data_IF_212260163657
#
_entry.id   IF_212260163657
#
_cell.length_a   1.000
_cell.length_b   1.000
_cell.length_c   1.000
_cell.angle_alpha   90.00
_cell.angle_beta   90.00
_cell.angle_gamma   90.00
#
_symmetry.space_group_name_H-M   'P 1'
#
loop_
_entity.id
_entity.type
_entity.pdbx_description
1 polymer ?
#
# COMPACT_ATOMS: atom_id res chain seq x y z
N UNK A 1 20.88 13.38 -17.58
CA UNK A 1 19.98 14.30 -17.80
C UNK A 1 20.01 15.82 -16.71
N UNK A 2 20.25 16.86 -17.24
CA UNK A 2 20.23 17.70 -15.69
C UNK A 2 18.60 18.03 -15.05
N UNK A 3 17.95 17.27 -15.75
CA UNK A 3 16.53 17.90 -15.32
C UNK A 3 16.55 16.23 -15.07
N UNK A 4 15.59 16.05 -14.12
CA UNK A 4 14.83 15.18 -12.82
C UNK A 4 13.72 14.67 -13.85
N UNK A 5 13.49 13.74 -14.40
CA UNK A 5 12.36 13.16 -15.30
C UNK A 5 10.63 13.50 -14.38
N UNK A 6 9.76 13.66 -15.00
CA UNK A 6 8.92 13.37 -14.66
C UNK A 6 8.06 12.27 -14.67
N UNK A 7 7.04 11.73 -13.41
CA UNK A 7 6.72 11.22 -13.02
C UNK A 7 6.21 10.04 -14.22
N UNK A 8 5.66 10.47 -15.33
CA UNK A 8 5.18 9.42 -16.66
C UNK A 8 6.62 9.00 -17.12
N UNK A 9 7.62 9.26 -17.01
CA UNK A 9 8.63 9.16 -17.68
C UNK A 9 9.46 8.22 -16.74
N UNK A 10 9.39 8.13 -15.53
CA UNK A 10 10.13 7.51 -14.16
C UNK A 10 9.28 5.65 -14.75
N UNK A 11 7.76 6.17 -14.61
CA UNK A 11 7.21 4.63 -14.33
C UNK A 11 7.40 4.00 -15.64
N UNK A 12 8.30 4.70 -16.83
CA UNK A 12 8.53 3.66 -17.74
C UNK A 12 10.12 3.36 -17.66
N UNK A 13 10.30 4.09 -17.38
CA UNK A 13 11.87 4.23 -17.76
C UNK A 13 12.98 4.14 -16.03
N UNK A 14 12.38 4.25 -15.14
CA UNK A 14 13.11 3.75 -13.54
C UNK A 14 13.33 3.08 -13.50
N UNK A 15 14.93 1.92 -13.07
CA UNK A 15 15.40 1.11 -12.68
C UNK A 15 16.11 0.27 -14.29
N UNK A 16 14.79 0.47 -15.37
CA UNK A 16 15.35 -0.24 -16.40
C UNK A 16 16.29 -0.25 -17.38
N UNK A 17 17.44 -1.05 -17.59
CA UNK A 17 18.17 -0.79 -18.43
C UNK A 17 18.32 -1.68 -19.93
N UNK A 18 18.66 -1.45 -20.65
CA UNK A 18 19.00 -2.48 -22.10
C UNK A 18 19.82 -3.64 -20.67
N UNK A 19 19.50 -5.27 -21.39
CA UNK A 19 20.03 -5.99 -20.54
C UNK A 19 21.63 -6.10 -21.05
N UNK A 20 22.69 -6.20 -20.38
CA UNK A 20 24.39 -5.94 -21.01
C UNK A 20 24.61 -7.53 -21.83
N UNK A 21 23.89 -8.44 -21.72
CA UNK A 21 24.46 -9.85 -22.30
C UNK A 21 23.47 -9.75 -23.58
N UNK A 22 22.48 -9.20 -23.84
CA UNK A 22 21.64 -9.30 -25.20
C UNK A 22 21.21 -8.76 -25.77
N UNK A 23 21.37 -7.26 -24.43
CA UNK A 23 20.51 -5.63 -25.42
C UNK A 23 18.99 -5.91 -25.59
N UNK A 24 18.58 -6.71 -24.60
CA UNK A 24 16.95 -6.77 -24.57
C UNK A 24 16.34 -5.16 -23.63
N UNK A 25 15.62 -4.89 -24.47
CA UNK A 25 15.09 -3.92 -24.60
C UNK A 25 13.81 -3.99 -22.64
N UNK A 26 12.84 -4.92 -23.06
CA UNK A 26 12.29 -5.37 -21.71
C UNK A 26 13.09 -5.69 -20.76
N UNK A 27 12.99 -5.87 -19.70
CA UNK A 27 13.32 -6.97 -18.80
C UNK A 27 13.42 -8.43 -18.63
N UNK A 28 14.13 -8.45 -18.42
CA UNK A 28 14.12 -10.18 -18.64
C UNK A 28 13.61 -10.64 -17.40
N UNK A 29 13.16 -12.07 -17.90
CA UNK A 29 12.63 -12.74 -16.68
C UNK A 29 13.91 -13.33 -15.61
N UNK A 30 14.68 -13.73 -15.00
CA UNK A 30 15.51 -13.95 -14.26
C UNK A 30 15.19 -15.45 -13.52
N UNK A 31 14.45 -16.39 -14.32
CA UNK A 31 13.72 -17.60 -13.27
C UNK A 31 14.63 -18.18 -13.17
N UNK A 32 15.55 -18.05 -11.69
CA UNK A 32 16.63 -19.08 -11.47
C UNK A 32 16.23 -18.85 -9.54
N UNK A 33 17.11 -19.56 -9.38
CA UNK A 33 16.90 -19.91 -7.49
C UNK A 33 18.33 -19.20 -6.68
N UNK A 34 19.45 -19.54 -7.56
CA UNK A 34 21.04 -18.81 -7.15
C UNK A 34 21.73 -17.94 -8.49
N UNK A 35 22.75 -17.38 -8.14
CA UNK A 35 23.58 -16.91 -8.84
C UNK A 35 24.62 -17.70 -8.59
N UNK A 36 25.84 -17.59 -9.81
CA UNK A 36 26.97 -18.24 -9.66
C UNK A 36 28.19 -17.33 -9.28
N UNK A 37 29.23 -17.07 -8.30
CA UNK A 37 30.11 -16.76 -7.66
C UNK A 37 31.17 -16.23 -8.70
N UNK A 38 32.00 -15.49 -8.67
CA UNK A 38 33.25 -14.70 -9.55
C UNK A 38 34.29 -16.12 -8.77
N UNK A 39 34.67 -15.86 -7.31
CA UNK A 39 35.45 -16.76 -6.88
C UNK A 39 34.96 -16.45 -5.23
N UNK A 40 35.98 -17.28 -4.28
CA UNK A 40 35.26 -17.28 -2.71
C UNK A 40 35.44 -16.12 -1.99
N UNK A 41 36.53 -15.55 -2.41
CA UNK A 41 36.46 -13.79 -1.67
C UNK A 41 35.27 -12.86 -2.25
N UNK A 42 34.93 -13.33 -3.56
CA UNK A 42 33.61 -12.05 -4.37
C UNK A 42 32.66 -12.84 -3.33
N UNK A 43 32.10 -14.18 -3.17
CA UNK A 43 31.38 -14.81 -2.52
C UNK A 43 31.32 -14.25 -0.97
N UNK A 44 32.19 -14.10 -0.24
CA UNK A 44 32.62 -13.80 1.07
C UNK A 44 32.11 -12.38 1.21
N UNK A 45 32.32 -11.52 0.46
CA UNK A 45 31.79 -10.29 0.11
C UNK A 45 30.28 -9.71 0.17
N UNK A 46 29.44 -11.00 -0.83
CA UNK A 46 28.16 -10.49 -0.14
C UNK A 46 28.07 -10.61 0.67
N UNK A 47 27.94 -12.04 1.13
CA UNK A 47 27.86 -12.42 2.32
C UNK A 47 28.33 -11.33 3.38
N UNK A 48 29.07 -10.56 3.23
CA UNK A 48 29.33 -10.18 4.21
C UNK A 48 28.94 -8.33 4.13
N UNK A 49 28.16 -8.10 3.08
CA UNK A 49 27.47 -7.18 2.99
C UNK A 49 28.60 -6.04 2.35
N UNK A 50 29.89 -6.55 2.36
CA UNK A 50 30.68 -5.27 1.78
C UNK A 50 30.81 -5.51 0.22
N UNK A 51 30.02 -6.11 -0.68
CA UNK A 51 29.72 -5.57 -1.74
C UNK A 51 28.37 -6.02 -2.29
N UNK A 52 27.77 -5.19 -3.08
CA UNK A 52 26.22 -5.60 -3.51
C UNK A 52 26.23 -6.45 -4.66
N UNK A 53 25.33 -7.79 -5.28
CA UNK A 53 25.19 -8.25 -6.08
C UNK A 53 24.23 -9.45 -6.18
N UNK A 54 23.87 -10.34 -6.85
CA UNK A 54 23.05 -11.27 -6.93
C UNK A 54 23.36 -12.75 -5.81
N UNK A 55 22.62 -13.27 -5.01
CA UNK A 55 23.36 -14.72 -4.44
C UNK A 55 22.10 -15.64 -4.56
N UNK A 56 21.07 -15.23 -3.99
CA UNK A 56 19.83 -16.06 -4.28
C UNK A 56 18.17 -15.21 -4.58
N UNK A 57 17.75 -15.82 -5.32
CA UNK A 57 15.94 -15.20 -5.99
C UNK A 57 14.92 -14.97 -4.25
N UNK A 58 15.54 -15.42 -3.52
CA UNK A 58 14.63 -15.01 -2.25
C UNK A 58 15.20 -13.51 -1.37
N UNK A 59 16.20 -13.16 -1.56
CA UNK A 59 17.01 -12.01 -1.37
C UNK A 59 17.17 -11.00 -2.25
N UNK A 60 17.45 -11.42 -3.69
CA UNK A 60 17.54 -9.81 -4.41
C UNK A 60 17.35 -11.33 -5.76
N UNK A 61 17.05 -10.25 -7.20
CA UNK A 61 17.17 -11.37 -8.18
C UNK A 61 16.87 -9.47 -9.28
N UNK A 62 17.71 -9.56 -10.47
CA UNK A 62 17.82 -8.85 -11.44
C UNK A 62 16.29 -8.20 -11.49
N UNK A 63 15.42 -9.25 -11.96
CA UNK A 63 13.56 -8.91 -12.28
C UNK A 63 12.80 -7.67 -11.33
N UNK A 64 13.79 -8.08 -10.23
CA UNK A 64 12.77 -7.63 -8.89
C UNK A 64 13.61 -6.63 -8.64
N UNK A 65 15.16 -6.24 -9.01
CA UNK A 65 15.61 -4.83 -9.01
C UNK A 65 15.17 -3.95 -9.52
N UNK A 66 14.77 -4.22 -10.39
CA UNK A 66 13.71 -2.77 -11.47
C UNK A 66 12.75 -2.47 -11.15
N UNK A 67 11.63 -3.36 -10.49
CA UNK A 67 10.37 -3.37 -10.00
C UNK A 67 10.85 -2.03 -8.41
N UNK A 68 11.82 -2.55 -7.57
CA UNK A 68 11.69 -1.94 -6.75
C UNK A 68 12.48 -0.77 -6.90
N UNK A 69 13.40 -0.18 -7.88
CA UNK A 69 14.21 0.88 -8.19
C UNK A 69 12.79 1.88 -8.76
N UNK A 70 11.82 0.92 -9.60
CA UNK A 70 10.69 1.59 -9.89
C UNK A 70 10.40 2.22 -9.33
N UNK A 71 9.89 1.68 -8.20
CA UNK A 71 8.10 2.18 -6.96
C UNK A 71 8.92 3.23 -6.10
N UNK A 72 10.64 2.70 -5.65
CA UNK A 72 11.36 3.90 -4.75
C UNK A 72 11.48 5.28 -5.53
N UNK A 73 11.46 5.28 -7.22
CA UNK A 73 11.72 6.36 -7.89
C UNK A 73 10.07 7.23 -8.03
N UNK A 74 9.26 6.37 -7.99
CA UNK A 74 7.58 6.66 -8.25
C UNK A 74 7.19 7.59 -6.73
N UNK A 75 7.36 7.11 -5.64
CA UNK A 75 7.46 7.43 -4.48
C UNK A 75 8.14 8.33 -3.46
N UNK A 76 9.22 9.00 -4.65
CA UNK A 76 10.42 9.72 -4.29
C UNK A 76 11.27 8.77 -2.98
N UNK A 77 11.13 7.58 -2.54
CA UNK A 77 12.15 7.03 -1.82
C UNK A 77 13.62 6.67 -2.41
N UNK A 78 14.31 6.54 -1.09
CA UNK A 78 15.98 6.01 -1.31
C UNK A 78 15.90 4.77 -1.64
N UNK A 79 15.43 3.96 -1.22
CA UNK A 79 14.69 2.22 -1.62
C UNK A 79 13.90 1.53 -1.46
N UNK A 80 13.24 0.28 -1.52
CA UNK A 80 12.07 -0.40 -2.07
C UNK A 80 12.96 -1.55 -2.05
N UNK A 81 11.87 -2.48 -1.40
CA UNK A 81 11.87 -3.97 -1.22
C UNK A 81 10.64 -4.84 -1.79
N UNK A 82 10.84 -5.63 -2.96
CA UNK A 82 9.60 -5.84 -2.90
C UNK A 82 9.38 -7.44 -2.66
N UNK A 83 8.26 -7.69 -1.95
CA UNK A 83 7.49 -9.07 -0.76
C UNK A 83 6.49 -9.73 -1.58
N UNK A 84 5.79 -10.65 -1.49
CA UNK A 84 5.20 -11.79 -1.90
C UNK A 84 3.76 -10.97 -1.75
N UNK A 85 3.50 -9.70 -0.70
CA UNK A 85 2.14 -9.49 -0.56
C UNK A 85 2.28 -8.48 0.21
N UNK A 86 1.07 -7.60 0.34
CA UNK A 86 1.34 -6.16 0.98
C UNK A 86 1.22 -6.28 2.28
N UNK A 87 0.19 -7.81 3.06
CA UNK A 87 0.72 -8.04 4.53
C UNK A 87 2.16 -8.96 4.50
N UNK A 88 2.81 -9.01 3.39
CA UNK A 88 4.19 -9.50 3.96
C UNK A 88 4.84 -8.02 4.36
N UNK A 89 4.86 -7.05 3.63
CA UNK A 89 5.51 -5.82 3.11
C UNK A 89 5.16 -5.26 4.73
N UNK A 90 3.82 -5.25 5.48
CA UNK A 90 3.71 -5.19 6.39
C UNK A 90 4.31 -5.48 7.88
N UNK A 91 4.45 -7.34 7.84
CA UNK A 91 5.11 -7.91 8.64
C UNK A 91 6.30 -7.32 8.79
N UNK A 92 7.13 -7.46 7.44
CA UNK A 92 8.89 -7.09 7.63
C UNK A 92 8.90 -5.93 8.26
N UNK A 93 8.05 -4.90 8.25
CA UNK A 93 8.20 -3.59 8.48
C UNK A 93 8.07 -3.80 10.07
N UNK A 94 7.93 -3.75 10.38
CA UNK A 94 7.29 -4.43 11.94
C UNK A 94 8.20 -5.47 12.97
N UNK A 95 8.33 -6.17 12.04
CA UNK A 95 9.74 -7.02 12.38
C UNK A 95 10.99 -6.45 12.25
N UNK A 96 11.32 -5.38 11.66
CA UNK A 96 12.54 -4.87 12.20
C UNK A 96 12.40 -3.44 13.12
N UNK A 97 11.37 -3.64 13.49
CA UNK A 97 10.76 -2.29 14.31
C UNK A 97 10.33 -2.97 15.93
N UNK A 98 9.95 -3.80 15.91
CA UNK A 98 9.41 -4.19 17.37
C UNK A 98 10.48 -5.55 17.93
N UNK A 99 9.87 -5.87 19.05
CA UNK A 99 10.79 -6.77 20.27
C UNK A 99 9.45 -7.29 20.47
N UNK A 100 9.38 -8.51 21.49
CA UNK A 100 7.98 -8.59 21.82
C UNK A 100 7.82 -7.93 22.89
N UNK A 101 6.48 -7.34 23.54
CA UNK A 101 5.71 -6.17 24.36
C UNK A 101 6.08 -4.94 23.90
N UNK A 102 6.56 -4.60 22.59
CA UNK A 102 6.30 -3.38 22.15
C UNK A 102 5.08 -3.23 21.66
N UNK A 103 4.68 -1.96 21.41
CA UNK A 103 3.66 -1.23 21.16
C UNK A 103 3.63 -0.67 19.31
N UNK A 104 2.76 -0.48 18.78
CA UNK A 104 2.31 0.85 17.86
C UNK A 104 1.10 1.83 18.01
N UNK A 105 0.74 2.57 17.18
CA UNK A 105 -0.43 3.27 16.95
C UNK A 105 -0.76 3.24 15.50
N UNK A 106 -1.97 2.75 15.62
CA UNK A 106 -2.20 2.35 13.80
C UNK A 106 -4.15 3.32 13.93
N UNK A 107 -3.93 3.71 12.98
CA UNK A 107 -5.56 4.57 12.46
C UNK A 107 -6.60 3.32 12.67
N UNK A 108 -7.75 4.16 13.00
CA UNK A 108 -9.04 3.41 13.27
C UNK A 108 -9.92 2.94 11.66
N UNK A 109 -9.55 3.31 10.52
CA UNK A 109 -9.44 3.43 9.23
C UNK A 109 -8.83 3.00 8.84
N UNK A 110 -8.41 1.65 7.75
CA UNK A 110 -7.90 0.95 7.80
C UNK A 110 -8.81 -0.69 6.32
N UNK A 111 -7.85 -1.07 5.54
CA UNK A 111 -8.07 -2.20 5.13
C UNK A 111 -8.56 -3.15 6.21
N UNK A 112 -9.50 -3.76 6.14
CA UNK A 112 -10.00 -5.26 7.23
C UNK A 112 -9.16 -5.93 7.61
N UNK A 113 -8.26 -6.13 6.26
CA UNK A 113 -6.90 -7.09 6.41
C UNK A 113 -6.23 -6.91 7.75
N UNK A 114 -5.81 -5.30 6.81
CA UNK A 114 -4.67 -5.08 8.24
C UNK A 114 -4.90 -4.98 9.57
N UNK A 115 -6.55 -4.65 9.84
CA UNK A 115 -6.98 -4.94 11.14
C UNK A 115 -6.89 -5.99 11.56
N UNK A 116 -7.60 -6.89 11.42
CA UNK A 116 -7.50 -8.49 11.53
C UNK A 116 -5.63 -8.72 11.82
N UNK A 117 -4.27 -8.55 10.88
CA UNK A 117 -3.60 -8.95 11.13
C UNK A 117 -3.25 -8.39 12.29
N UNK A 118 -3.41 -7.16 12.53
CA UNK A 118 -2.76 -6.15 13.67
C UNK A 118 -3.49 -6.56 15.15
N UNK A 119 -4.53 -6.83 15.07
CA UNK A 119 -5.29 -7.35 16.01
C UNK A 119 -5.55 -8.23 16.96
N UNK A 120 -4.79 -9.50 15.80
CA UNK A 120 -4.75 -10.82 16.13
C UNK A 120 -3.60 -11.52 15.92
N UNK A 121 -2.93 -11.67 14.33
CA UNK A 121 -1.80 -12.13 14.15
C UNK A 121 -0.45 -11.59 14.41
N UNK A 122 -0.44 -10.54 15.01
CA UNK A 122 0.67 -9.79 15.58
C UNK A 122 0.66 -10.52 17.15
N UNK A 123 -0.28 -10.10 17.90
CA UNK A 123 -0.43 -10.96 19.01
C UNK A 123 0.71 -12.00 19.50
N UNK A 124 0.44 -13.09 18.61
CA UNK A 124 1.37 -14.18 18.51
C UNK A 124 3.01 -13.72 18.56
N UNK A 125 3.49 -12.69 18.24
CA UNK A 125 4.92 -12.08 17.74
C UNK A 125 5.01 -11.17 19.33
N UNK A 126 3.54 -11.13 20.20
CA UNK A 126 3.73 -10.15 21.38
C UNK A 126 4.09 -8.75 20.95
N UNK A 127 3.24 -8.31 20.22
CA UNK A 127 3.24 -7.17 19.52
C UNK A 127 1.68 -6.33 19.51
N UNK A 128 1.63 -5.30 20.33
CA UNK A 128 0.23 -4.80 20.93
C UNK A 128 0.20 -3.66 19.60
N UNK A 129 -1.45 -3.46 19.03
CA UNK A 129 -1.95 -2.39 18.41
C UNK A 129 -2.94 -1.65 19.28
N UNK A 130 -2.61 0.05 19.38
CA UNK A 130 -3.30 0.51 19.86
C UNK A 130 -4.06 1.39 18.85
N UNK A 131 -5.71 1.42 18.67
CA UNK A 131 -6.23 2.12 17.76
C UNK A 131 -6.59 4.04 17.91
N UNK A 132 -5.95 4.90 16.92
CA UNK A 132 -6.21 5.93 16.84
C UNK A 132 -7.36 6.56 16.07
N UNK A 133 -8.45 7.43 16.41
CA UNK A 133 -9.37 7.91 15.48
C UNK A 133 -8.66 9.23 14.64
N UNK A 134 -8.70 9.04 13.56
CA UNK A 134 -8.61 9.65 12.18
C UNK A 134 -8.94 10.96 12.20
N UNK A 135 -10.22 11.08 13.10
CA UNK A 135 -11.26 12.15 13.49
C UNK A 135 -10.64 13.18 14.04
N UNK A 136 -9.61 12.42 15.64
CA UNK A 136 -9.29 13.12 16.79
C UNK A 136 -7.53 12.56 16.78
N UNK A 137 -6.93 13.45 16.24
CA UNK A 137 -5.32 13.33 16.09
C UNK A 137 -5.00 13.39 17.35
N UNK A 138 -5.73 13.58 18.76
CA UNK A 138 -5.17 13.73 19.69
C UNK A 138 -5.07 12.42 20.19
N UNK A 139 -5.82 11.26 19.59
CA UNK A 139 -5.91 9.95 20.40
C UNK A 139 -4.68 9.44 19.67
N UNK A 140 -4.14 9.62 18.77
CA UNK A 140 -2.84 9.04 18.04
C UNK A 140 -1.56 9.51 19.44
N UNK A 141 -1.48 10.69 19.79
CA UNK A 141 -0.64 11.20 20.30
C UNK A 141 -0.31 10.97 22.27
N UNK A 142 -2.10 10.61 22.62
CA UNK A 142 -2.38 10.04 24.03
C UNK A 142 -2.21 8.96 24.11
N UNK A 143 -1.86 7.61 23.98
CA UNK A 143 -1.61 6.56 23.23
C UNK A 143 -0.14 6.33 23.42
N UNK A 144 0.74 7.09 23.08
CA UNK A 144 2.18 6.93 22.96
C UNK A 144 2.52 6.71 23.91
N UNK A 145 3.75 5.96 24.55
CA UNK A 145 4.49 5.34 25.83
C UNK A 145 5.79 4.91 25.13
N UNK A 146 6.99 4.93 26.28
CA UNK A 146 8.25 4.55 26.06
C UNK A 146 8.25 2.69 25.03
N UNK A 147 7.66 2.02 25.11
CA UNK A 147 7.69 0.93 23.85
C UNK A 147 6.63 0.94 22.81
N UNK A 148 6.02 2.81 22.10
CA UNK A 148 5.92 2.49 21.01
C UNK A 148 7.03 2.71 20.26
N UNK A 149 6.27 2.30 19.34
CA UNK A 149 7.92 1.55 17.88
C UNK A 149 7.48 2.75 16.67
N UNK A 150 5.71 3.10 16.06
CA UNK A 150 5.61 3.19 15.19
C UNK A 150 4.00 3.99 15.08
N UNK A 151 3.83 4.65 13.89
CA UNK A 151 2.43 5.39 14.28
C UNK A 151 2.04 4.30 12.70
N UNK A 152 0.94 3.98 12.23
CA UNK A 152 0.55 3.34 11.02
C UNK A 152 -0.71 3.59 10.56
N UNK A 153 -0.67 4.40 9.25
CA UNK A 153 -1.87 5.33 8.50
C UNK A 153 -1.66 4.60 7.03
N UNK A 154 -3.48 4.81 6.63
CA UNK A 154 -3.74 4.71 5.15
C UNK A 154 -4.10 6.08 4.69
N UNK A 155 -2.98 5.99 3.48
CA UNK A 155 -2.83 7.94 2.77
C UNK A 155 -4.57 7.87 2.56
N UNK A 156 -5.21 6.84 1.76
CA UNK A 156 -6.59 6.66 1.77
C UNK A 156 -7.16 5.56 1.70
N UNK A 157 -8.06 5.61 2.94
CA UNK A 157 -8.32 4.49 3.79
C UNK A 157 -9.22 3.58 3.12
N UNK A 158 -9.71 1.94 2.89
CA UNK A 158 -10.75 1.50 2.46
C UNK A 158 -11.20 1.11 3.91
N UNK A 159 -12.70 0.86 3.79
CA UNK A 159 -13.41 1.39 2.76
C UNK A 159 -14.07 2.15 1.85
N UNK A 160 -13.99 3.15 2.74
CA UNK A 160 -14.57 4.53 2.91
C UNK A 160 -14.46 5.53 2.00
N UNK A 161 -12.88 5.45 1.28
CA UNK A 161 -12.54 6.49 1.03
C UNK A 161 -12.09 7.62 1.22
N UNK A 162 -11.45 7.56 2.81
CA UNK A 162 -11.43 8.53 3.70
C UNK A 162 -9.77 9.38 3.47
N UNK A 163 -9.67 10.61 3.43
CA UNK A 163 -8.13 10.87 3.10
C UNK A 163 -7.42 11.40 4.89
N UNK A 164 -6.77 11.06 5.24
CA UNK A 164 -5.98 11.41 6.24
C UNK A 164 -5.12 12.15 6.39
N UNK A 165 -5.01 12.99 7.28
CA UNK A 165 -4.40 14.41 7.00
C UNK A 165 -2.77 14.09 7.63
N UNK A 166 -1.63 13.06 6.74
CA UNK A 166 -0.50 12.47 6.74
C UNK A 166 0.61 14.07 7.59
N UNK A 167 0.49 14.84 7.22
CA UNK A 167 1.35 15.89 7.44
C UNK A 167 1.02 16.28 9.43
N UNK A 168 0.22 15.96 9.95
CA UNK A 168 -0.17 16.39 10.60
C UNK A 168 0.25 15.29 11.72
N UNK A 169 -0.18 14.33 11.30
CA UNK A 169 0.32 12.60 12.06
C UNK A 169 1.67 12.44 11.68
N UNK A 170 2.64 13.24 10.49
CA UNK A 170 3.65 12.81 10.92
C UNK A 170 4.33 14.02 11.67
N UNK A 171 4.06 14.58 12.19
CA UNK A 171 4.15 16.22 13.27
C UNK A 171 4.20 15.58 14.29
N UNK A 172 3.05 14.45 14.95
CA UNK A 172 3.27 13.83 15.65
C UNK A 172 4.14 12.60 16.27
N UNK A 173 4.51 12.00 15.04
CA UNK A 173 5.62 10.94 15.13
C UNK A 173 6.34 11.52 15.31
N UNK A 174 7.31 12.52 14.39
CA UNK A 174 8.76 13.52 14.63
C UNK A 174 8.66 14.01 16.20
N UNK A 175 7.61 14.49 16.72
CA UNK A 175 7.78 14.73 17.72
C UNK A 175 8.48 13.87 18.90
N UNK A 176 7.77 12.91 18.74
CA UNK A 176 7.73 11.59 19.72
C UNK A 176 9.31 10.80 18.72
N UNK A 177 9.96 10.79 18.36
CA UNK A 177 10.94 10.00 17.64
C UNK A 177 10.45 8.93 16.93
N UNK A 178 9.29 8.62 16.03
CA UNK A 178 8.30 7.53 15.68
C UNK A 178 8.76 7.56 14.59
N UNK A 179 9.10 6.67 13.28
CA UNK A 179 8.65 6.33 12.58
C UNK A 179 7.10 6.55 11.71
N UNK A 180 6.75 7.16 10.62
CA UNK A 180 5.73 7.34 10.12
C UNK A 180 5.59 6.36 8.89
N UNK A 181 4.69 5.33 9.10
CA UNK A 181 4.03 4.22 8.01
C UNK A 181 2.83 4.75 7.46
N UNK A 182 3.09 4.85 6.40
CA UNK A 182 1.63 4.63 5.20
C UNK A 182 1.41 3.75 4.16
N UNK A 183 0.31 3.09 4.50
CA UNK A 183 -0.04 2.41 3.57
C UNK A 183 -0.63 3.37 2.54
N UNK A 184 0.08 2.95 0.73
CA UNK A 184 -0.80 4.12 -0.16
C UNK A 184 -1.50 3.20 -1.13
N UNK A 185 -1.18 1.83 -0.99
CA UNK A 185 -2.16 1.02 -1.93
C UNK A 185 -3.15 1.71 -2.72
N UNK A 186 -4.16 2.35 -2.12
CA UNK A 186 -5.33 2.91 -2.78
C UNK A 186 -5.33 4.46 -3.55
N UNK A 187 -4.46 5.18 -3.15
CA UNK A 187 -3.85 6.22 -3.65
C UNK A 187 -2.78 6.05 -4.61
N UNK A 188 -1.99 5.30 -4.23
CA UNK A 188 -1.05 4.83 -5.40
C UNK A 188 0.24 6.16 -5.54
N UNK A 189 1.63 6.09 -5.81
CA UNK A 189 2.27 7.09 -6.20
C UNK A 189 1.77 7.83 -7.18
N UNK A 190 0.89 7.64 -7.71
CA UNK A 190 0.32 8.60 -8.81
C UNK A 190 -0.39 9.83 -8.13
N UNK A 191 -1.80 9.10 -7.16
CA UNK A 191 -2.29 10.12 -6.42
C UNK A 191 -1.56 11.33 -5.73
N UNK A 192 -0.71 10.14 -4.25
CA UNK A 192 -0.24 10.60 -3.37
C UNK A 192 1.12 10.37 -3.17
N UNK A 193 2.09 11.17 -2.41
CA UNK A 193 3.43 10.52 -2.35
C UNK A 193 3.46 10.72 -0.94
N UNK A 194 3.59 9.94 0.22
CA UNK A 194 3.48 10.24 1.46
C UNK A 194 4.98 10.21 1.87
N UNK A 195 6.09 10.55 1.32
CA UNK A 195 6.96 10.70 1.56
C UNK A 195 7.48 11.99 1.48
N UNK A 196 6.97 13.09 0.69
CA UNK A 196 6.71 14.14 0.31
C UNK A 196 6.01 15.04 1.83
N UNK A 197 4.68 14.59 2.32
CA UNK A 197 4.20 14.62 3.74
C UNK A 197 4.79 14.01 5.00
N UNK A 198 5.70 13.98 5.21
CA UNK A 198 6.16 13.44 6.53
C UNK A 198 6.13 12.07 6.39
N UNK A 199 6.06 11.00 5.62
CA UNK A 199 6.02 9.56 5.82
C UNK A 199 7.56 9.12 5.86
N UNK A 200 8.37 8.13 6.76
CA UNK A 200 9.21 7.81 6.49
C UNK A 200 9.41 6.52 5.92
N UNK A 201 7.99 5.53 6.01
CA UNK A 201 7.96 4.01 5.17
C UNK A 201 6.84 3.98 4.55
N UNK A 202 6.90 4.08 3.32
CA UNK A 202 5.56 3.56 2.49
C UNK A 202 5.58 2.28 2.16
N UNK A 203 4.18 1.65 2.55
CA UNK A 203 3.97 0.29 2.20
C UNK A 203 2.81 0.09 0.94
N UNK A 204 2.97 -1.07 0.70
CA UNK A 204 1.54 -1.11 -0.45
C UNK A 204 1.43 -2.54 -1.23
N UNK A 205 0.29 -2.91 -1.56
CA UNK A 205 -0.34 -4.45 -2.15
C UNK A 205 -0.26 -3.75 -3.91
N UNK A 206 0.81 -4.42 -4.36
CA UNK A 206 1.13 -4.05 -5.87
C UNK A 206 0.49 -5.29 -6.43
N UNK A 207 -0.76 -6.00 -5.91
CA UNK A 207 -2.01 -6.23 -6.19
C UNK A 207 -2.91 -5.69 -6.51
N UNK A 208 -3.04 -4.20 -6.41
CA UNK A 208 -4.11 -3.50 -6.25
C UNK A 208 -3.39 -2.33 -7.75
N UNK A 209 -4.17 -1.46 -7.60
CA UNK A 209 -3.70 -0.26 -8.95
C UNK A 209 -2.20 -0.87 -9.46
N UNK A 210 -1.40 -0.72 -9.25
CA UNK A 210 0.01 -0.88 -9.62
C UNK A 210 0.12 -1.99 -10.10
N UNK A 211 -0.16 -3.08 -9.80
CA UNK A 211 -0.60 -4.30 -11.22
C UNK A 211 -1.66 -3.86 -11.97
N UNK A 212 -2.62 -3.54 -11.38
CA UNK A 212 -3.88 -3.29 -11.92
C UNK A 212 -4.67 -4.14 -12.89
N UNK A 213 -4.12 -5.82 -13.09
CA UNK A 213 -5.03 -6.64 -13.86
C UNK A 213 -5.80 -7.87 -12.97
N UNK A 214 -5.85 -7.64 -12.14
CA UNK A 214 -5.98 -8.43 -11.10
C UNK A 214 -5.30 -9.96 -11.24
N UNK A 215 -3.93 -9.99 -11.93
CA UNK A 215 -3.23 -11.37 -12.21
C UNK A 215 -1.96 -11.64 -11.34
N UNK A 216 -1.57 -10.89 -10.56
CA UNK A 216 -0.71 -10.98 -9.72
C UNK A 216 -0.28 -10.33 -8.14
N UNK A 217 -0.03 -11.06 -7.11
CA UNK A 217 0.05 -10.75 -6.07
C UNK A 217 1.98 -10.30 -5.55
N UNK A 218 1.59 -8.78 -5.05
CA UNK A 218 2.39 -8.58 -4.82
C UNK A 218 2.70 -7.60 -3.58
N UNK A 219 4.24 -7.49 -2.51
CA UNK A 219 3.95 -6.26 -2.06
C UNK A 219 5.45 -5.36 -2.12
N UNK A 220 5.42 -3.96 -1.38
CA UNK A 220 6.55 -3.51 -1.66
C UNK A 220 6.59 -2.79 -0.14
N UNK A 221 7.97 -2.39 0.37
CA UNK A 221 8.32 -1.23 1.53
C UNK A 221 8.94 -0.74 0.53
N UNK A 222 8.90 0.78 0.51
CA UNK A 222 9.66 2.21 0.30
C UNK A 222 9.98 2.62 1.58
N UNK A 223 11.64 3.15 1.65
CA UNK A 223 12.30 3.63 2.55
C UNK A 223 12.61 5.03 2.06
N UNK A 224 11.82 6.00 2.55
CA UNK A 224 12.26 7.32 2.63
C UNK A 224 13.53 8.00 2.75
N UNK A 225 14.49 6.92 3.74
CA UNK A 225 15.50 7.60 4.23
C UNK A 225 15.88 8.52 5.12
N UNK A 226 14.22 8.79 5.62
CA UNK A 226 14.75 10.20 6.44
C UNK A 226 14.40 9.79 7.63
N UNK A 227 14.31 9.11 8.12
CA UNK A 227 14.41 8.54 9.37
C UNK A 227 15.63 8.34 10.41
N UNK A 228 15.95 9.01 11.09
CA UNK A 228 17.16 8.87 12.16
C UNK A 228 17.50 7.85 13.01
N UNK A 229 17.37 6.77 12.70
CA UNK A 229 17.46 5.36 13.48
C UNK A 229 18.36 5.13 14.55
N UNK A 230 19.68 6.02 14.60
CA UNK A 230 20.51 6.13 15.69
C UNK A 230 19.74 6.94 17.27
N UNK A 231 19.29 7.92 16.95
CA UNK A 231 18.96 9.04 17.39
C UNK A 231 17.76 8.43 19.39
N UNK A 232 17.17 7.54 18.99
CA UNK A 232 16.19 7.33 20.02
C UNK A 232 16.82 6.04 20.97
N UNK A 233 17.63 5.34 20.59
CA UNK A 233 17.52 3.95 21.23
C UNK A 233 16.82 2.94 20.91
N UNK A 234 15.52 3.01 20.30
CA UNK A 234 14.51 2.28 20.12
C UNK A 234 14.50 1.25 19.39
N UNK A 235 15.26 1.25 18.43
CA UNK A 235 15.69 0.49 17.11
C UNK A 235 17.23 -0.03 17.07
N UNK A 236 17.27 -1.19 17.67
CA UNK A 236 18.62 -2.15 17.45
C UNK A 236 19.09 -3.18 16.68
N UNK A 237 17.86 -3.04 15.58
CA UNK A 237 17.96 -3.78 14.58
C UNK A 237 18.74 -3.11 13.07
N UNK A 238 19.04 -1.77 13.58
CA UNK A 238 19.66 -0.73 12.59
C UNK A 238 20.88 -0.22 13.82
N UNK A 239 20.80 0.07 15.02
CA UNK A 239 21.67 1.19 15.62
C UNK A 239 22.18 0.22 16.46
N UNK A 240 22.03 -1.10 16.45
CA UNK A 240 23.13 -1.99 17.37
C UNK A 240 24.33 -3.02 16.53
N UNK A 241 25.24 -3.54 17.14
CA UNK A 241 26.15 -4.82 16.33
C UNK A 241 25.50 -5.88 16.13
N UNK A 242 25.71 -5.90 14.72
CA UNK A 242 24.86 -7.24 14.31
C UNK A 242 25.87 -8.56 13.98
N UNK A 243 25.33 -9.62 14.90
CA UNK A 243 26.24 -10.77 15.32
C UNK A 243 26.46 -11.55 13.73
N UNK A 244 25.68 -11.75 13.53
CA UNK A 244 25.33 -12.34 12.50
C UNK A 244 26.15 -11.95 10.50
N UNK A 245 26.54 -10.38 11.24
CA UNK A 245 27.56 -9.29 10.15
C UNK A 245 28.60 -9.43 11.15
N UNK A 246 29.11 -10.04 11.54
CA UNK A 246 30.53 -9.73 12.27
C UNK A 246 30.76 -8.01 13.11
N UNK A 247 29.58 -7.46 13.63
CA UNK A 247 29.33 -6.93 14.27
C UNK A 247 29.27 -5.89 13.33
N UNK A 248 29.01 -5.74 12.48
CA UNK A 248 28.68 -4.40 11.64
C UNK A 248 27.40 -3.74 12.25
N UNK A 249 26.98 -2.52 12.45
CA UNK A 249 26.15 -1.72 12.80
C UNK A 249 25.27 -1.01 11.28
N UNK A 250 23.90 -1.53 10.84
CA UNK A 250 23.32 -1.06 9.86
C UNK A 250 23.67 0.61 9.50
N UNK A 251 22.77 0.83 10.46
CA UNK A 251 23.03 2.78 9.93
C UNK A 251 24.15 3.38 10.24
N UNK A 252 25.48 3.08 10.79
CA UNK A 252 27.05 3.76 10.49
C UNK A 252 27.20 3.05 8.95
N UNK A 253 26.98 1.99 8.43
CA UNK A 253 27.43 1.15 7.68
C UNK A 253 26.80 1.94 6.19
N UNK A 254 25.31 2.04 6.25
CA UNK A 254 24.46 2.77 4.96
C UNK A 254 23.62 3.65 5.33
N UNK A 255 23.96 4.40 6.34
CA UNK A 255 23.36 5.67 6.58
C UNK A 255 21.59 5.72 6.32
N UNK A 256 21.11 6.11 5.60
CA UNK A 256 19.54 6.47 5.21
C UNK A 256 19.48 5.45 4.17
N UNK A 257 20.16 4.18 3.80
CA UNK A 257 19.65 3.00 3.46
C UNK A 257 19.62 1.99 4.42
N UNK A 258 19.50 2.22 5.95
CA UNK A 258 19.85 1.57 6.93
C UNK A 258 18.30 0.53 6.82
N UNK A 259 16.85 0.90 7.01
CA UNK A 259 16.29 0.55 7.20
C UNK A 259 15.50 -0.62 5.95
N UNK A 260 16.09 -0.17 4.90
CA UNK A 260 15.57 -1.03 3.74
C UNK A 260 16.81 -2.08 3.49
N UNK A 261 18.08 -1.87 4.27
CA UNK A 261 19.12 -3.19 4.22
C UNK A 261 18.34 -3.82 5.38
N UNK A 262 18.20 -4.02 6.45
CA UNK A 262 17.51 -4.42 7.88
C UNK A 262 16.52 -5.33 6.98
N UNK A 263 15.25 -4.76 6.56
CA UNK A 263 14.61 -5.37 6.33
C UNK A 263 14.85 -6.48 5.02
N UNK A 264 15.62 -6.66 4.30
CA UNK A 264 16.21 -7.47 3.06
C UNK A 264 17.21 -8.59 3.96
N UNK A 265 17.84 -8.54 4.35
CA UNK A 265 18.68 -9.00 5.14
C UNK A 265 18.38 -9.84 6.93
N UNK A 266 17.36 -8.49 7.21
CA UNK A 266 16.86 -9.23 8.68
C UNK A 266 15.36 -9.91 8.07
N UNK A 267 14.80 -9.04 7.57
CA UNK A 267 13.41 -9.42 7.57
C UNK A 267 12.89 -10.58 6.39
N UNK A 268 12.98 -10.11 4.95
CA UNK A 268 12.83 -10.89 3.73
C UNK A 268 13.81 -12.10 3.90
N UNK A 269 15.20 -12.28 3.87
CA UNK A 269 16.34 -13.26 3.94
C UNK A 269 14.99 -14.14 4.55
N UNK A 270 14.89 -13.84 6.33
CA UNK A 270 14.92 -15.12 7.08
C UNK A 270 13.30 -15.66 7.16
N UNK A 271 12.40 -14.33 7.20
CA UNK A 271 10.99 -14.57 7.10
C UNK A 271 10.37 -15.20 5.95
N UNK A 272 11.21 -15.18 4.87
CA UNK A 272 11.17 -16.22 3.52
C UNK A 272 10.24 -15.63 2.46
N UNK A 273 9.20 -14.11 2.49
CA UNK A 273 8.05 -13.81 2.23
C UNK A 273 8.98 -13.59 0.54
N UNK A 274 9.24 -14.06 -0.46
CA UNK A 274 9.80 -13.45 -1.34
C UNK A 274 8.55 -13.17 -2.64
N UNK A 275 8.93 -12.29 -3.92
CA UNK A 275 7.80 -12.38 -4.69
C UNK A 275 8.88 -12.86 -6.16
N UNK A 276 7.97 -14.14 -7.03
CA UNK A 276 8.43 -14.35 -7.98
C UNK A 276 9.14 -13.41 -9.20
N UNK A 277 9.95 -13.63 -9.97
CA UNK A 277 10.51 -13.21 -10.58
C UNK A 277 9.29 -12.65 -12.19
N UNK A 278 8.74 -13.52 -11.86
CA UNK A 278 7.03 -14.14 -12.55
C UNK A 278 5.99 -12.80 -12.41
N UNK A 279 5.88 -12.81 -11.12
CA UNK A 279 4.81 -11.70 -10.83
C UNK A 279 5.44 -10.46 -10.51
N UNK A 280 6.79 -10.02 -10.15
CA UNK A 280 7.50 -8.86 -10.66
C UNK A 280 7.61 -8.53 -11.85
N UNK A 281 7.88 -9.05 -13.02
CA UNK A 281 7.76 -8.59 -14.44
C UNK A 281 6.33 -8.24 -14.87
N UNK A 282 5.06 -9.44 -14.38
CA UNK A 282 3.38 -8.72 -14.45
C UNK A 282 3.04 -7.37 -13.61
N UNK A 283 3.56 -6.89 -12.80
CA UNK A 283 3.28 -5.64 -12.43
C UNK A 283 4.51 -4.59 -12.69
N UNK A 284 5.10 -4.87 -13.15
CA UNK A 284 6.34 -3.88 -14.31
C UNK A 284 5.29 -3.33 -14.99
N UNK A 285 4.86 -4.88 -15.58
CA UNK A 285 4.49 -4.14 -17.08
C UNK A 285 3.00 -3.00 -17.01
N UNK A 286 2.08 -3.55 -15.61
CA UNK A 286 1.27 -2.66 -14.98
C UNK A 286 1.51 -1.19 -14.78
N UNK A 287 2.80 -1.26 -14.34
CA UNK A 287 3.13 -0.26 -13.67
C UNK A 287 3.04 0.88 -14.72
N UNK A 288 4.15 0.38 -15.73
CA UNK A 288 4.23 1.59 -16.82
C UNK A 288 3.08 2.01 -17.93
N UNK A 289 1.56 1.73 -17.31
CA UNK A 289 0.56 2.23 -17.48
C UNK A 289 -0.04 2.65 -16.20
N UNK A 290 0.45 2.98 -14.98
CA UNK A 290 -0.24 3.24 -13.73
C UNK A 290 -0.49 4.83 -14.35
N UNK A 291 0.13 6.01 -14.41
CA UNK A 291 -0.39 6.96 -14.50
C UNK A 291 -2.14 7.22 -15.90
N UNK A 292 -1.72 6.55 -16.65
CA UNK A 292 -2.92 6.58 -17.93
C UNK A 292 -4.46 5.68 -17.03
N UNK A 293 -3.88 4.83 -16.37
CA UNK A 293 -4.96 4.32 -15.92
C UNK A 293 -5.35 4.85 -14.49
N UNK A 294 -5.12 5.50 -13.66
CA UNK A 294 -5.19 6.02 -12.73
C UNK A 294 -6.22 7.26 -12.72
N UNK A 295 -5.73 8.58 -13.97
CA UNK A 295 -6.54 9.30 -14.48
C UNK A 295 -7.80 9.04 -14.75
N UNK A 296 -7.84 7.54 -16.43
CA UNK A 296 -9.36 7.62 -15.97
C UNK A 296 -9.96 6.57 -15.27
N UNK A 297 -9.38 5.77 -14.18
CA UNK A 297 -9.95 5.31 -12.78
C UNK A 297 -10.52 6.77 -11.96
N UNK A 298 -9.86 7.82 -11.92
CA UNK A 298 -10.56 8.52 -10.88
C UNK A 298 -11.53 9.32 -11.80
N UNK A 299 -11.27 9.96 -13.40
CA UNK A 299 -12.60 10.35 -13.92
C UNK A 299 -13.76 9.83 -13.75
N UNK A 300 -13.94 8.11 -14.39
CA UNK A 300 -15.08 7.45 -14.13
C UNK A 300 -15.32 7.36 -12.95
N UNK A 301 -14.40 7.73 -11.70
CA UNK A 301 -15.13 7.36 -10.43
C UNK A 301 -15.82 8.78 -10.06
N UNK A 302 -15.52 9.87 -10.51
CA UNK A 302 -15.81 10.98 -10.14
C UNK A 302 -17.38 11.13 -10.82
N UNK A 303 -17.12 10.70 -12.21
CA UNK A 303 -18.23 10.69 -13.22
C UNK A 303 -19.88 10.10 -12.63
N UNK A 304 -19.32 8.65 -12.02
CA UNK A 304 -20.09 7.77 -11.22
C UNK A 304 -20.85 8.36 -9.95
N UNK A 305 -19.49 8.64 -9.15
CA UNK A 305 -20.10 9.69 -8.03
C UNK A 305 -20.91 10.44 -7.76
N UNK A 306 -20.99 11.29 -8.98
CA UNK A 306 -21.98 12.45 -9.18
C UNK A 306 -23.13 11.85 -9.70
N UNK A 307 -23.11 11.12 -10.50
CA UNK A 307 -24.38 10.67 -10.89
C UNK A 307 -25.00 9.75 -9.68
N UNK A 308 -24.41 8.65 -8.88
CA UNK A 308 -25.40 8.33 -8.09
C UNK A 308 -25.65 9.43 -6.66
N UNK A 309 -24.99 10.63 -6.47
CA UNK A 309 -25.03 11.17 -5.61
C UNK A 309 -26.71 12.19 -6.01
N UNK A 310 -27.44 12.26 -7.01
CA UNK A 310 -28.29 12.44 -7.67
C UNK A 310 -29.71 11.29 -7.93
N UNK A 311 -29.07 9.93 -7.68
CA UNK A 311 -30.13 8.93 -8.08
C UNK A 311 -31.32 8.82 -6.82
N UNK A 312 -32.47 8.65 -7.32
CA UNK A 312 -33.74 8.44 -6.25
C UNK A 312 -33.53 7.60 -5.50
N UNK A 313 -32.94 6.57 -5.41
CA UNK A 313 -32.77 5.17 -4.76
C UNK A 313 -31.28 4.93 -3.79
N UNK A 314 -30.48 6.07 -4.10
CA UNK A 314 -29.07 6.24 -3.18
C UNK A 314 -29.14 6.92 -1.92
N UNK A 315 -29.23 6.76 -1.12
CA UNK A 315 -29.50 7.56 0.48
C UNK A 315 -28.10 8.51 0.47
N UNK A 316 -26.78 8.41 0.51
CA UNK A 316 -25.88 8.69 0.40
C UNK A 316 -24.49 7.84 -0.19
N UNK A 317 -23.42 8.71 -0.39
CA UNK A 317 -22.39 8.84 -1.48
C UNK A 317 -21.20 9.50 -0.54
N UNK A 318 -20.39 8.56 -0.49
CA UNK A 318 -19.15 8.32 0.87
C UNK A 318 -17.97 8.56 -0.69
N UNK A 319 -17.79 10.06 -1.07
CA UNK A 319 -16.42 10.23 -2.21
C UNK A 319 -15.81 11.35 -2.03
N UNK A 320 -14.36 11.12 -1.06
CA UNK A 320 -13.96 12.46 -1.23
C UNK A 320 -13.83 13.36 -2.35
N UNK A 321 -13.99 13.04 -3.56
CA UNK A 321 -14.03 13.94 -4.69
C UNK A 321 -15.46 14.76 -5.48
N UNK A 322 -16.41 14.34 -4.06
CA UNK A 322 -17.63 15.67 -3.62
C UNK A 322 -17.54 16.80 -2.97
N UNK A 323 -17.85 17.81 -3.36
CA UNK A 323 -17.64 18.93 -2.48
C UNK A 323 -18.14 19.03 -1.42
N UNK A 324 -19.41 18.10 -1.51
CA UNK A 324 -19.77 18.05 -0.36
C UNK A 324 -19.37 16.69 1.03
N UNK A 325 -18.74 15.98 0.53
CA UNK A 325 -17.51 15.58 1.25
C UNK A 325 -16.97 15.95 2.43
N UNK A 326 -16.64 15.49 3.56
CA UNK A 326 -15.90 15.93 4.38
C UNK A 326 -14.51 15.78 4.26
N UNK A 327 -14.05 15.04 3.41
CA UNK A 327 -13.05 14.71 3.14
C UNK A 327 -12.09 15.66 1.88
N UNK A 328 -13.04 16.49 1.34
CA UNK A 328 -12.68 16.84 -0.25
C UNK A 328 -11.58 17.63 0.36
N UNK A 329 -11.44 18.74 1.32
CA UNK A 329 -10.24 19.93 1.31
C UNK A 329 -9.14 19.06 1.52
N UNK A 330 -8.98 17.76 2.50
CA UNK A 330 -7.94 16.75 2.38
C UNK A 330 -7.42 16.22 1.21
N UNK A 331 -8.40 15.83 0.09
CA UNK A 331 -8.17 15.52 -1.11
C UNK A 331 -7.62 16.18 -2.06
N UNK A 332 -8.26 17.58 -1.72
CA UNK A 332 -7.55 18.81 -2.86
C UNK A 332 -6.00 18.75 -2.35
N UNK A 333 -6.13 18.58 -1.02
CA UNK A 333 -4.26 19.00 -0.65
C UNK A 333 -3.57 18.16 -0.86
N UNK A 334 -4.41 16.38 -0.96
CA UNK A 334 -2.62 15.81 -1.31
C UNK A 334 -3.05 15.11 -2.37
N UNK A 335 -3.48 15.00 -3.01
CA UNK A 335 -3.97 14.45 -4.05
C UNK A 335 -5.29 15.06 -5.54
N UNK A 336 -4.80 16.73 -5.62
CA UNK A 336 -5.26 17.47 -6.60
C UNK A 336 -5.70 16.92 -8.00
N UNK A 337 -5.14 15.94 -8.49
CA UNK A 337 -5.40 15.20 -9.91
C UNK A 337 -6.56 14.11 -9.95
N UNK A 338 -7.09 13.75 -8.52
CA UNK A 338 -8.26 12.70 -8.19
C UNK A 338 -8.51 12.38 -6.88
N UNK A 339 -9.59 11.46 -6.52
CA UNK A 339 -9.99 11.37 -5.50
C UNK A 339 -9.89 9.65 -5.47
N UNK A 340 -9.41 9.29 -5.87
CA UNK A 340 -9.23 7.67 -6.26
C UNK A 340 -10.41 7.26 -6.70
N UNK A 341 -10.60 5.74 -7.01
CA UNK A 341 -11.61 4.75 -7.49
C UNK A 341 -12.50 3.91 -6.43
N UNK A 342 -12.28 3.92 -5.52
CA UNK A 342 -13.07 2.94 -4.44
C UNK A 342 -13.62 4.18 -3.56
N UNK A 343 -14.94 3.65 -3.30
CA UNK A 343 -15.87 4.01 -2.61
C UNK A 343 -16.86 3.68 -2.05
N UNK A 344 -17.78 4.20 -1.38
CA UNK A 344 -19.69 3.76 -0.65
C UNK A 344 -20.53 4.25 -1.26
N UNK A 345 -21.72 3.84 -1.20
CA UNK A 345 -22.80 4.39 -1.06
C UNK A 345 -23.66 3.41 -0.31
N UNK A 346 -24.89 4.16 0.16
CA UNK A 346 -25.74 3.52 0.41
C UNK A 346 -27.50 3.50 0.44
N UNK A 347 -27.91 2.74 -0.20
CA UNK A 347 -29.12 2.26 -1.00
C UNK A 347 -30.48 2.52 0.47
N UNK A 348 -31.32 3.47 -0.58
CA UNK A 348 -32.49 3.09 -0.08
C UNK A 348 -33.47 1.59 0.09
N UNK A 349 -33.17 1.40 1.30
CA UNK A 349 -34.10 -0.26 1.45
C UNK A 349 -33.13 -0.87 2.25
N UNK A 350 -31.82 -0.74 2.64
CA UNK A 350 -30.73 -1.44 3.41
C UNK A 350 -30.36 -3.01 2.65
N UNK A 351 -30.46 -3.54 3.63
CA UNK A 351 -29.80 -4.77 3.32
C UNK A 351 -29.76 -6.03 2.10
N UNK A 352 -31.48 -5.67 1.97
CA UNK A 352 -31.98 -6.57 1.40
C UNK A 352 -31.90 -6.02 -0.59
N UNK A 353 -31.92 -4.69 -0.35
CA UNK A 353 -31.26 -3.65 -1.15
C UNK A 353 -30.29 -3.82 -2.17
N UNK A 354 -29.46 -3.83 -0.91
CA UNK A 354 -27.73 -3.88 -1.27
C UNK A 354 -27.52 -5.45 -1.73
N UNK A 355 -28.09 -6.67 -1.61
CA UNK A 355 -28.16 -7.86 -1.90
C UNK A 355 -28.41 -8.18 -3.54
N UNK A 356 -29.69 -7.55 -3.79
CA UNK A 356 -30.71 -7.46 -5.11
C UNK A 356 -29.65 -6.67 -5.68
N UNK A 357 -28.70 -5.47 -5.72
CA UNK A 357 -28.30 -4.70 -6.85
C UNK A 357 -26.47 -5.37 -7.67
N UNK A 358 -26.48 -5.94 -5.86
CA UNK A 358 -24.80 -6.32 -6.30
C UNK A 358 -25.52 -7.60 -7.02
N UNK A 359 -26.53 -8.41 -7.11
CA UNK A 359 -26.93 -9.85 -8.03
C UNK A 359 -26.97 -9.02 -9.17
N UNK A 360 -27.85 -7.84 -9.66
CA UNK A 360 -28.23 -7.90 -10.58
C UNK A 360 -27.47 -7.12 -11.69
N UNK A 361 -26.09 -7.01 -11.61
CA UNK A 361 -25.39 -6.12 -12.08
C UNK A 361 -24.56 -7.41 -12.97
N UNK A 362 -24.55 -6.54 -14.21
CA UNK A 362 -24.02 -7.95 -15.76
C UNK A 362 -22.25 -7.41 -15.76
N UNK A 363 -22.13 -6.10 -15.57
CA UNK A 363 -20.35 -5.57 -15.81
C UNK A 363 -19.78 -5.70 -15.35
N UNK A 364 -20.09 -5.65 -13.91
CA UNK A 364 -19.45 -5.45 -12.25
C UNK A 364 -19.14 -6.31 -11.73
N UNK A 365 -17.57 -6.82 -11.75
CA UNK A 365 -17.44 -8.43 -10.85
C UNK A 365 -17.56 -8.46 -9.55
N UNK A 366 -18.96 -9.10 -9.03
CA UNK A 366 -18.69 -9.43 -7.83
C UNK A 366 -17.72 -10.20 -6.76
N UNK A 367 -16.96 -9.55 -6.11
CA UNK A 367 -15.74 -10.30 -6.25
C UNK A 367 -14.76 -9.67 -4.76
N UNK A 368 -14.03 -10.05 -3.69
CA UNK A 368 -12.92 -8.86 -3.02
C UNK A 368 -12.14 -8.64 -3.35
N UNK A 369 -12.48 -8.08 -4.19
CA UNK A 369 -10.60 -6.90 -4.59
C UNK A 369 -10.96 -5.39 -5.27
N UNK A 370 -9.99 -5.19 -5.28
CA UNK A 370 -9.63 -3.49 -5.81
C UNK A 370 -8.56 -2.85 -6.63
N UNK A 371 -8.72 -2.05 -7.46
CA UNK A 371 -7.83 -1.51 -7.93
C UNK A 371 -7.71 -2.38 -9.64
N UNK A 372 -8.47 -3.16 -10.19
CA UNK A 372 -8.49 -3.68 -11.33
C UNK A 372 -9.07 -2.57 -12.53
N UNK A 373 -8.33 -3.29 -13.65
CA UNK A 373 -8.78 -2.53 -14.99
C UNK A 373 -10.11 -2.51 -15.18
N UNK A 374 -11.28 -3.62 -14.48
CA UNK A 374 -12.54 -3.97 -14.54
C UNK A 374 -13.25 -3.39 -13.40
N UNK A 375 -14.68 -2.69 -13.48
CA UNK A 375 -15.50 -2.50 -12.17
C UNK A 375 -15.40 -3.82 -11.37
N UNK A 376 -15.81 -3.68 -10.00
CA UNK A 376 -15.62 -4.87 -9.32
C UNK A 376 -16.67 -3.81 -8.26
N UNK A 377 -17.34 -4.88 -7.37
CA UNK A 377 -18.33 -4.58 -6.50
C UNK A 377 -18.64 -5.67 -5.28
N UNK A 378 -18.61 -4.88 -4.32
CA UNK A 378 -19.10 -5.54 -2.95
C UNK A 378 -20.49 -5.02 -2.15
N UNK A 379 -21.08 -5.94 -1.50
CA UNK A 379 -21.69 -5.62 -0.40
C UNK A 379 -21.40 -6.15 0.64
N UNK A 380 -20.44 -5.00 1.73
CA UNK A 380 -19.60 -5.92 2.96
C UNK A 380 -20.54 -6.50 3.71
N UNK A 381 -21.54 -5.83 4.52
CA UNK A 381 -22.49 -6.96 5.10
C UNK A 381 -22.90 -8.24 5.05
N UNK A 382 -23.18 -8.70 3.65
CA UNK A 382 -22.90 -9.95 3.44
C UNK A 382 -22.06 -10.94 3.28
N UNK A 383 -21.19 -10.22 2.70
CA UNK A 383 -19.67 -11.32 2.55
C UNK A 383 -18.61 -10.97 3.57
N UNK A 384 -17.63 -9.50 3.15
CA UNK A 384 -16.59 -9.38 4.40
C UNK A 384 -16.50 -9.22 5.51
N UNK A 385 -17.87 -8.58 5.98
CA UNK A 385 -18.02 -8.02 7.02
C UNK A 385 -19.31 -9.17 7.93
N UNK A 386 -19.87 -10.11 7.20
CA UNK A 386 -20.67 -10.52 7.68
C UNK A 386 -21.01 -11.26 9.25
N UNK A 387 -19.53 -11.65 9.79
CA UNK A 387 -19.35 -12.47 11.00
C UNK A 387 -19.69 -11.04 12.01
N UNK A 388 -19.73 -9.82 11.59
CA UNK A 388 -19.66 -9.01 12.78
C UNK A 388 -21.13 -8.58 13.07
N UNK A 389 -21.63 -8.07 14.83
CA UNK A 389 -22.71 -7.08 14.85
C UNK A 389 -23.13 -6.37 14.31
N UNK A 390 -24.51 -6.20 13.76
CA UNK A 390 -25.01 -4.91 13.08
C UNK A 390 -24.05 -3.41 13.42
N UNK A 391 -23.60 -3.52 14.58
CA UNK A 391 -22.89 -2.18 15.10
C UNK A 391 -21.41 -2.21 14.95
N UNK A 392 -21.32 -3.35 15.12
CA UNK A 392 -19.51 -3.06 14.44
C UNK A 392 -19.39 -2.92 12.81
N UNK A 393 -20.58 -3.85 12.34
CA UNK A 393 -20.96 -3.04 10.49
C UNK A 393 -20.33 -2.00 10.72
N UNK A 394 -21.39 -1.03 11.02
CA UNK A 394 -21.66 0.51 11.01
C UNK A 394 -20.36 1.16 11.32
N UNK A 395 -19.71 0.73 12.58
CA UNK A 395 -18.59 1.35 13.20
C UNK A 395 -17.60 1.00 12.22
N UNK A 396 -17.35 -0.49 11.69
CA UNK A 396 -16.80 -0.36 9.90
C UNK A 396 -16.70 0.03 8.91
N UNK A 397 -17.74 1.05 8.62
CA UNK A 397 -18.45 1.60 7.85
C UNK A 397 -19.02 0.65 6.65
N UNK A 398 -19.13 -0.71 6.91
CA UNK A 398 -19.88 -2.07 5.86
C UNK A 398 -21.50 -2.06 6.94
N UNK A 399 -22.04 -0.80 7.02
CA UNK A 399 -23.79 -0.56 7.12
C UNK A 399 -24.45 -1.95 6.52
N UNK A 400 -25.69 -2.10 6.88
CA UNK A 400 -26.21 -3.02 5.88
C UNK A 400 -26.74 -2.93 4.64
N UNK A 401 -26.68 -0.88 4.23
CA UNK A 401 -27.42 -0.32 3.00
C UNK A 401 -26.12 -0.03 2.28
N UNK A 402 -24.98 -0.31 2.96
CA UNK A 402 -23.87 0.23 2.67
C UNK A 402 -23.42 -1.14 0.99
N UNK A 403 -23.33 -0.57 -0.38
CA UNK A 403 -22.15 -0.93 -1.52
C UNK A 403 -20.80 -0.09 -1.63
N UNK A 404 -20.00 -1.54 -1.62
CA UNK A 404 -18.65 -0.65 -2.15
C UNK A 404 -18.20 -0.89 -3.47
N UNK A 405 -18.19 -0.06 -4.53
CA UNK A 405 -17.75 0.04 -5.83
C UNK A 405 -15.73 0.34 -5.71
N UNK A 406 -15.26 -0.70 -6.56
CA UNK A 406 -14.07 0.00 -7.04
C UNK A 406 -13.75 -0.13 -9.24
N UNK A 407 -14.33 1.49 -9.36
CA UNK A 407 -14.22 2.02 -10.68
C UNK A 407 -13.54 1.59 -11.54
N UNK A 408 -13.64 0.68 -12.71
CA UNK A 408 -12.77 0.30 -13.63
C UNK A 408 -12.18 1.74 -14.76
N UNK A 409 -11.93 0.67 -15.61
CA UNK A 409 -11.34 2.12 -16.62
C UNK A 409 -12.27 1.85 -18.20
N UNK A 410 -13.39 1.19 -17.80
CA UNK A 410 -14.37 0.73 -18.88
C UNK A 410 -15.07 2.26 -19.10
N UNK A 411 -15.54 2.50 -20.59
CA UNK A 411 -16.50 3.37 -20.85
C UNK A 411 -17.17 3.65 -19.72
N UNK A 412 -17.66 5.08 -19.68
CA UNK A 412 -18.00 5.47 -18.32
C UNK A 412 -19.93 5.60 -18.63
N UNK A 413 -20.10 5.62 -19.95
CA UNK A 413 -21.73 5.01 -19.99
C UNK A 413 -21.76 3.86 -20.50
N UNK A 414 -20.90 2.99 -19.89
CA UNK A 414 -21.50 1.40 -19.96
C UNK A 414 -21.36 1.01 -18.24
N UNK A 415 -21.12 1.51 -17.40
CA UNK A 415 -20.42 1.55 -16.16
C UNK A 415 -22.15 2.56 -15.58
N UNK A 416 -22.32 3.39 -15.94
CA UNK A 416 -23.78 4.12 -15.33
C UNK A 416 -24.92 3.62 -15.80
N UNK A 417 -25.12 2.91 -17.03
CA UNK A 417 -25.79 2.06 -17.97
C UNK A 417 -26.12 0.70 -17.01
N UNK A 418 -24.97 0.25 -16.53
CA UNK A 418 -24.84 -1.43 -15.42
C UNK A 418 -25.55 -0.49 -14.15
N UNK A 419 -24.86 0.36 -13.76
CA UNK A 419 -25.30 0.36 -12.22
C UNK A 419 -26.96 0.82 -12.15
N UNK A 420 -27.77 1.47 -13.47
CA UNK A 420 -28.92 2.30 -13.43
C UNK A 420 -30.09 1.14 -13.91
N UNK A 421 -29.90 -0.25 -14.80
CA UNK A 421 -30.42 -1.82 -14.69
C UNK A 421 -30.51 -2.36 -13.52
N UNK A 422 -29.59 -2.04 -12.68
CA UNK A 422 -29.61 -2.70 -11.40
C UNK A 422 -30.36 -2.55 -10.24
N UNK A 423 -30.39 -0.77 -10.18
CA UNK A 423 -30.92 -0.19 -9.52
C UNK A 423 -32.34 -0.07 -9.87
N UNK A 424 -32.93 -0.59 -11.36
CA UNK A 424 -34.58 -0.45 -11.61
C UNK A 424 -34.40 -1.85 -10.69
N UNK A 425 -34.15 -2.64 -10.52
CA UNK A 425 -34.64 -3.62 -10.05
C UNK A 425 -34.93 -3.82 -8.59
N UNK A 426 -34.19 -2.90 -7.55
CA UNK A 426 -34.58 -2.45 -6.18
C UNK A 426 -35.30 -2.09 -5.55
#
# INVERSE_FOLDING_TARGET
>A
MTRTPGFNTLAVHAGAKPDPATGARATPIYQTTSFVFDDADHAASLFGLKAFGNIYTRIMNPTQAVLEERVAALEGGTAALAVASGHAAQVIVFHNLMQPGDNFIAANKLYGGSINQFGHAFKNYGWEVRWADVNDLSTFENQIDDRTKAIFIESLANPGGVFVDIEKIGDIARKHGLPLIVDNTLASPYLVRPIEHGADIVVHSLTKFIGGHGNSIGGVIVDGGTFDWSKSGKYPMMSEPRPEYGGLVLHETFGNFAFAIAARVLGLRDLGPAISPFNAFLILTGLETLPLRMQRHCDNAASVAGWLSNHPKVAWVNYPGLPSDKNNALQKKYSPQGAGAVFTFGLKGGYEAGVKFVEALELFSHLANVGDTKSLVIHPASTTHRQLSDEQKVKAGAGPDTVRLSIGIEDVNDIVADLEQALSKV
#
